data_IF_086171716902
#
_entry.id   IF_086171716902
#
_cell.length_a   1.000
_cell.length_b   1.000
_cell.length_c   1.000
_cell.angle_alpha   90.00
_cell.angle_beta   90.00
_cell.angle_gamma   90.00
#
_symmetry.space_group_name_H-M   'P 1'
#
loop_
_entity.id
_entity.type
_entity.pdbx_description
1 polymer ?
#
# COMPACT_ATOMS: atom_id res chain seq x y z
N UNK A 1 12.50 3.11 -15.66
CA UNK A 1 12.22 3.41 -13.86
C UNK A 1 11.59 4.50 -13.53
N UNK A 2 12.67 6.04 -14.05
CA UNK A 2 12.26 7.52 -13.95
C UNK A 2 11.30 7.63 -14.15
N UNK A 3 10.77 7.18 -15.52
CA UNK A 3 9.09 7.71 -15.64
C UNK A 3 8.06 7.85 -14.68
N UNK A 4 8.00 6.46 -13.75
CA UNK A 4 7.18 5.87 -13.10
C UNK A 4 7.40 6.35 -11.96
N UNK A 5 8.15 6.71 -11.83
CA UNK A 5 8.55 7.17 -10.36
C UNK A 5 8.42 9.14 -10.45
N UNK A 6 8.40 9.49 -11.54
CA UNK A 6 7.84 11.04 -11.91
C UNK A 6 6.53 11.04 -11.51
N UNK A 7 5.57 9.81 -12.67
CA UNK A 7 4.59 10.11 -12.28
C UNK A 7 3.90 9.73 -11.17
N UNK A 8 4.35 8.87 -10.30
CA UNK A 8 3.49 8.70 -8.97
C UNK A 8 3.86 9.88 -8.00
N UNK A 9 5.14 10.19 -8.13
CA UNK A 9 5.28 11.49 -7.54
C UNK A 9 4.16 12.88 -7.80
N UNK A 10 4.06 12.65 -9.37
CA UNK A 10 3.23 14.18 -9.66
C UNK A 10 1.74 13.85 -9.01
N UNK A 11 1.11 11.90 -9.22
CA UNK A 11 0.16 11.73 -9.06
C UNK A 11 -0.17 11.78 -6.96
N UNK A 12 0.53 11.48 -6.31
CA UNK A 12 0.93 11.85 -4.82
C UNK A 12 0.86 13.36 -4.81
N UNK A 13 1.31 14.18 -5.23
CA UNK A 13 1.44 15.61 -5.28
C UNK A 13 -0.14 16.20 -5.93
N UNK A 14 -0.34 15.77 -6.32
CA UNK A 14 -1.79 16.12 -7.25
C UNK A 14 -3.12 15.54 -5.96
N UNK A 15 -2.76 13.94 -5.24
CA UNK A 15 -3.92 13.86 -4.52
C UNK A 15 -3.73 14.18 -2.93
N UNK A 16 -2.40 15.42 -2.60
CA UNK A 16 -2.31 16.36 -1.73
C UNK A 16 -3.25 17.13 -2.06
N UNK A 17 -3.26 18.00 -3.12
CA UNK A 17 -3.57 19.07 -3.16
C UNK A 17 -4.70 19.04 -3.25
N UNK A 18 -5.83 17.95 -3.52
CA UNK A 18 -7.17 18.11 -4.01
C UNK A 18 -7.81 17.32 -2.59
N UNK A 19 -7.20 17.09 -1.67
CA UNK A 19 -7.55 15.97 -0.28
C UNK A 19 -8.25 14.84 -1.00
N UNK A 20 -7.63 14.12 -1.81
CA UNK A 20 -7.82 12.88 -1.99
C UNK A 20 -7.41 12.00 -1.62
N UNK A 21 -7.82 10.45 -0.98
CA UNK A 21 -7.18 9.44 -0.26
C UNK A 21 -6.06 8.55 -1.73
N UNK A 22 -5.48 8.47 -1.30
CA UNK A 22 -4.17 8.04 -2.35
C UNK A 22 -3.43 6.56 -1.64
N UNK A 23 -3.68 5.57 -2.01
CA UNK A 23 -2.70 4.46 -1.60
C UNK A 23 -2.36 3.60 -3.22
N UNK A 24 -0.92 3.16 -2.79
CA UNK A 24 -0.05 2.60 -3.90
C UNK A 24 -0.45 1.09 -3.18
N UNK A 25 -0.41 -0.05 -4.08
CA UNK A 25 -0.66 -1.40 -4.13
C UNK A 25 0.34 -2.05 -4.62
N UNK A 26 1.34 -2.53 -4.01
CA UNK A 26 2.60 -3.26 -5.17
C UNK A 26 2.21 -4.79 -4.71
N UNK A 27 2.07 -5.25 -6.06
CA UNK A 27 1.55 -6.46 -6.28
C UNK A 27 3.12 -7.42 -6.86
N UNK A 28 3.33 -8.76 -5.85
CA UNK A 28 4.53 -9.31 -6.02
C UNK A 28 5.73 -8.78 -4.54
N UNK A 29 6.55 -7.96 -6.30
CA UNK A 29 8.14 -7.52 -5.00
C UNK A 29 7.79 -6.84 -4.09
N UNK A 30 8.34 -6.61 -2.85
CA UNK A 30 7.88 -5.08 -1.85
C UNK A 30 9.10 -4.36 -2.04
N UNK A 31 10.32 -4.61 -2.61
CA UNK A 31 11.14 -4.21 -2.79
C UNK A 31 11.00 -2.78 -3.73
N UNK A 32 10.04 -2.61 -4.64
CA UNK A 32 9.57 -1.92 -5.43
C UNK A 32 9.41 -0.70 -4.38
N UNK A 33 8.75 -0.75 -3.17
CA UNK A 33 8.23 0.53 -2.67
C UNK A 33 9.33 0.69 -2.36
N UNK A 34 10.81 0.71 -1.72
CA UNK A 34 11.86 1.22 -1.59
C UNK A 34 12.22 1.91 -2.20
N UNK A 35 11.93 1.79 -3.41
CA UNK A 35 12.83 3.21 -4.63
C UNK A 35 11.51 4.32 -4.38
N UNK A 36 10.63 4.28 -3.68
CA UNK A 36 8.98 5.25 -3.39
C UNK A 36 8.93 5.87 -2.63
N UNK A 37 10.03 6.06 -1.95
CA UNK A 37 9.63 6.55 -0.14
C UNK A 37 8.80 7.78 0.30
N UNK A 38 8.83 8.40 -0.85
CA UNK A 38 7.29 9.81 -0.61
C UNK A 38 6.07 9.37 -0.47
N UNK A 39 6.27 7.92 -0.92
CA UNK A 39 4.49 7.47 -1.24
C UNK A 39 3.97 7.97 0.00
N UNK A 40 2.52 8.13 0.70
CA UNK A 40 1.95 8.66 1.33
C UNK A 40 1.49 7.05 2.24
N UNK A 41 0.98 6.15 1.52
CA UNK A 41 0.51 4.42 2.03
C UNK A 41 0.75 3.86 0.87
N UNK A 42 0.65 2.59 1.30
CA UNK A 42 1.43 1.66 0.50
C UNK A 42 0.77 0.34 1.12
N UNK A 43 0.49 -0.46 0.33
CA UNK A 43 -0.16 -1.70 0.45
C UNK A 43 0.40 -2.88 0.05
N UNK A 44 0.97 -3.88 0.48
CA UNK A 44 1.73 -5.12 -0.28
C UNK A 44 1.03 -6.33 0.12
N UNK A 45 0.98 -6.83 -0.84
CA UNK A 45 0.07 -8.04 -1.20
C UNK A 45 0.66 -9.36 -0.70
N UNK A 46 2.34 -9.04 -1.58
CA UNK A 46 3.38 -10.14 -2.16
C UNK A 46 3.16 -11.16 -3.30
N UNK A 47 2.00 -11.00 -3.60
CA UNK A 47 1.36 -11.93 -5.13
C UNK A 47 0.98 -10.78 -5.99
N UNK A 48 0.51 -11.42 -7.05
CA UNK A 48 0.19 -10.65 -8.68
C UNK A 48 -0.79 -11.47 -8.92
N UNK A 49 -1.10 -12.46 -8.52
CA UNK A 49 -2.75 -13.01 -8.60
C UNK A 49 -3.72 -12.60 -8.51
N UNK A 50 -5.22 -12.91 -9.51
CA UNK A 50 -6.18 -12.34 -9.25
C UNK A 50 -6.70 -12.41 -7.19
N UNK A 51 -6.65 -13.41 -7.09
CA UNK A 51 -7.04 -13.66 -5.62
C UNK A 51 -6.35 -11.82 -4.87
N UNK A 52 -4.98 -11.68 -4.57
CA UNK A 52 -4.35 -10.61 -4.06
C UNK A 52 -4.82 -9.46 -4.83
N UNK A 53 -5.41 -9.22 -5.80
CA UNK A 53 -6.07 -8.28 -6.03
C UNK A 53 -7.31 -8.42 -5.55
N UNK A 54 -8.23 -8.86 -5.33
CA UNK A 54 -9.28 -9.04 -4.60
C UNK A 54 -9.54 -8.75 -3.37
N UNK A 55 -8.23 -9.61 -2.71
CA UNK A 55 -8.29 -8.99 -1.22
C UNK A 55 -7.38 -7.74 -1.01
N UNK A 56 -6.70 -7.24 -2.07
CA UNK A 56 -6.38 -5.47 -2.00
C UNK A 56 -7.38 -4.62 -2.00
N UNK A 57 -8.64 -4.69 -2.76
CA UNK A 57 -9.66 -4.02 -2.90
C UNK A 57 -10.47 -4.19 -1.82
N UNK A 58 -11.10 -5.47 -0.97
CA UNK A 58 -11.55 -5.66 -0.40
C UNK A 58 -11.48 -5.02 1.22
N UNK A 59 -9.86 -4.91 1.34
CA UNK A 59 -9.02 -4.75 2.21
C UNK A 59 -9.49 -3.35 2.07
N UNK A 60 -9.10 -2.35 1.12
CA UNK A 60 -9.37 -0.86 1.00
C UNK A 60 -10.41 -0.70 0.97
N UNK A 61 -11.63 -1.46 0.47
CA UNK A 61 -13.35 -1.05 1.18
C UNK A 61 -13.19 -1.04 2.58
N UNK A 62 -12.79 -1.94 2.83
CA UNK A 62 -13.25 -1.82 4.63
C UNK A 62 -13.68 -3.27 4.90
N UNK A 63 -14.03 -4.19 4.13
CA UNK A 63 -14.84 -5.12 4.23
C UNK A 63 -13.67 -6.37 4.90
N UNK A 64 -12.82 -6.78 4.72
CA UNK A 64 -11.77 -7.53 5.62
C UNK A 64 -10.55 -6.76 6.27
N UNK A 65 -10.02 -6.96 7.29
CA UNK A 65 -8.88 -6.35 8.41
C UNK A 65 -7.42 -5.99 7.25
N UNK A 66 -6.70 -5.48 7.93
CA UNK A 66 -5.69 -5.44 7.37
C UNK A 66 -4.78 -5.62 8.80
N UNK A 67 -3.66 -6.63 8.55
CA UNK A 67 -3.51 -7.07 9.89
C UNK A 67 -1.85 -7.89 9.26
N UNK A 68 -1.45 -7.51 8.40
CA UNK A 68 -0.17 -8.40 7.58
C UNK A 68 1.26 -7.71 8.69
N UNK A 69 2.01 -7.89 8.39
CA UNK A 69 3.37 -7.79 8.94
C UNK A 69 4.51 -7.93 8.14
N UNK A 70 5.56 -6.89 8.23
CA UNK A 70 6.69 -6.98 6.71
C UNK A 70 7.38 -8.49 7.17
N UNK A 71 7.86 -9.42 6.46
CA UNK A 71 8.81 -10.47 6.65
C UNK A 71 10.17 -10.21 6.02
N UNK A 72 10.26 -9.04 5.70
CA UNK A 72 11.60 -8.73 5.55
C UNK A 72 11.81 -7.25 5.42
N UNK A 73 12.94 -6.52 5.72
CA UNK A 73 12.88 -5.21 6.12
C UNK A 73 12.76 -4.86 4.73
N UNK A 74 12.51 -2.77 4.66
CA UNK A 74 12.11 -2.31 3.44
C UNK A 74 12.80 -0.63 3.98
N UNK A 75 14.27 -0.74 3.51
CA UNK A 75 15.05 0.33 3.35
C UNK A 75 15.83 0.51 5.36
N UNK A 76 15.72 1.43 5.26
CA UNK A 76 16.55 2.01 6.71
C UNK A 76 14.74 1.84 7.76
N UNK A 77 13.84 2.32 7.21
CA UNK A 77 12.94 2.86 8.16
C UNK A 77 11.97 1.69 8.48
N UNK A 78 11.56 0.82 7.45
CA UNK A 78 10.35 -0.33 7.80
C UNK A 78 11.44 -1.89 8.07
N UNK A 79 11.45 -1.88 9.42
CA UNK A 79 12.00 -3.47 9.75
C UNK A 79 10.93 -4.49 9.69
N UNK A 80 11.56 -5.66 9.63
CA UNK A 80 11.16 -6.88 9.74
C UNK A 80 9.71 -6.90 10.99
N UNK A 81 8.80 -7.21 10.86
CA UNK A 81 7.34 -7.31 11.51
C UNK A 81 7.04 -5.80 11.64
N UNK A 82 7.57 -5.05 10.70
CA UNK A 82 6.42 -3.52 10.94
C UNK A 82 5.30 -4.00 10.44
N UNK A 83 3.95 -3.05 10.22
CA UNK A 83 2.72 -3.04 9.17
C UNK A 83 1.54 -2.21 10.23
N UNK A 84 0.69 -1.70 9.61
CA UNK A 84 -0.57 -0.99 9.95
C UNK A 84 -1.46 -2.10 10.90
N UNK A 85 -2.15 -1.51 11.46
CA UNK A 85 -3.69 -2.77 11.78
C UNK A 85 -4.54 -1.92 11.60
N UNK A 86 -5.58 -2.51 10.63
CA UNK A 86 -6.72 -1.47 10.59
C UNK A 86 -7.80 -2.72 10.42
N UNK A 87 -8.86 -2.58 11.32
CA UNK A 87 -9.79 -3.42 11.18
C UNK A 87 -10.65 -2.92 10.59
N UNK A 88 -11.74 -4.37 10.42
CA UNK A 88 -12.43 -4.36 8.91
C UNK A 88 -14.14 -3.60 9.26
N UNK A 89 -14.44 -2.41 8.76
CA UNK A 89 -15.27 -1.27 8.73
C UNK A 89 -16.42 -2.72 9.65
N UNK A 90 -17.08 -2.49 10.99
CA UNK A 90 -18.01 -2.49 11.24
C UNK A 90 -19.54 -2.87 10.10
N UNK A 91 -20.14 -3.82 9.60
CA UNK A 91 -21.67 -3.08 8.97
C UNK A 91 -22.32 -2.54 10.19
N UNK A 92 -22.51 -1.77 10.34
CA UNK A 92 -23.68 -1.00 11.32
C UNK A 92 -24.50 -1.66 11.09
N UNK A 93 -25.77 -1.61 12.56
CA UNK A 93 -26.92 -2.70 11.73
C UNK A 93 -27.83 -1.49 11.08
#
# INVERSE_FOLDING_TARGET
MSDLVTLLKQLSEQALRSDQPLVVVFFGNPYAATFLPELPSVLLTYDYRGLAEESAVRALAGEISIGGRLPVSLGSQFRVGHGLTRPAKSVGP
#
